data_IF_226191151045
#
_entry.id   IF_226191151045
#
_cell.length_a   1.000
_cell.length_b   1.000
_cell.length_c   1.000
_cell.angle_alpha   90.00
_cell.angle_beta   90.00
_cell.angle_gamma   90.00
#
_symmetry.space_group_name_H-M   'P 1'
#
loop_
_entity.id
_entity.type
_entity.pdbx_description
1 polymer ?
#
# COMPACT_ATOMS: atom_id res chain seq x y z
N UNK A 1 -16.98 3.22 -4.50
CA UNK A 1 -15.36 2.63 -4.48
C UNK A 1 -15.79 1.19 -5.31
N UNK A 2 -15.28 0.49 -5.78
CA UNK A 2 -15.13 -1.18 -6.79
C UNK A 2 -14.42 -1.83 -6.12
N UNK A 3 -14.30 -3.23 -6.08
CA UNK A 3 -13.70 -4.31 -5.44
C UNK A 3 -13.29 -4.72 -7.00
N UNK A 4 -12.04 -5.24 -7.53
CA UNK A 4 -11.50 -5.70 -8.66
C UNK A 4 -11.48 -6.98 -8.61
N UNK A 5 -11.95 -7.52 -10.03
CA UNK A 5 -11.75 -9.64 -9.68
C UNK A 5 -10.22 -9.92 -9.80
N UNK A 6 -10.23 -11.36 -10.35
CA UNK A 6 -8.94 -11.84 -10.41
C UNK A 6 -8.21 -11.20 -11.74
N UNK A 7 -8.82 -10.99 -12.88
CA UNK A 7 -8.23 -10.70 -14.30
C UNK A 7 -8.06 -9.27 -14.26
N UNK A 8 -8.45 -8.53 -13.45
CA UNK A 8 -8.63 -6.86 -13.14
C UNK A 8 -7.40 -6.61 -12.13
N UNK A 9 -7.26 -7.37 -10.84
CA UNK A 9 -5.77 -7.68 -10.22
C UNK A 9 -4.44 -7.39 -10.84
N UNK A 10 -4.87 -9.01 -12.11
CA UNK A 10 -3.42 -8.67 -13.08
C UNK A 10 -3.08 -7.75 -13.80
N UNK A 11 -3.76 -7.07 -14.25
CA UNK A 11 -3.85 -5.90 -14.93
C UNK A 11 -3.40 -4.56 -14.32
N UNK A 12 -4.21 -4.25 -12.91
CA UNK A 12 -3.96 -3.77 -12.04
C UNK A 12 -2.16 -3.49 -12.02
N UNK A 13 -1.29 -5.05 -11.61
CA UNK A 13 0.03 -4.75 -11.38
C UNK A 13 0.74 -4.50 -13.09
N UNK A 14 0.39 -4.22 -14.01
CA UNK A 14 1.34 -3.41 -15.06
C UNK A 14 0.72 -2.38 -14.90
N UNK A 15 -0.46 -2.03 -14.76
CA UNK A 15 -0.95 -0.42 -14.66
C UNK A 15 -0.11 0.40 -13.52
N UNK A 16 0.17 -0.63 -12.43
CA UNK A 16 0.66 0.21 -11.41
C UNK A 16 2.72 0.68 -11.56
N UNK A 17 3.05 -0.43 -12.49
CA UNK A 17 4.67 -0.24 -12.62
C UNK A 17 4.47 0.89 -13.50
N UNK A 18 3.83 1.58 -13.86
CA UNK A 18 4.28 2.70 -14.85
C UNK A 18 4.17 4.00 -13.93
N UNK A 19 3.85 3.57 -12.84
CA UNK A 19 4.00 4.97 -11.53
C UNK A 19 3.98 4.64 -9.95
N UNK A 20 5.88 4.08 -10.96
CA UNK A 20 7.13 3.91 -9.52
C UNK A 20 7.70 5.03 -9.50
N UNK A 21 8.27 5.39 -8.28
CA UNK A 21 8.14 4.40 -7.61
C UNK A 21 6.91 4.66 -6.45
N UNK A 22 6.03 5.57 -6.65
CA UNK A 22 5.09 5.97 -5.82
C UNK A 22 4.43 5.14 -5.87
N UNK A 23 3.85 4.27 -6.42
CA UNK A 23 3.20 2.68 -6.22
C UNK A 23 3.38 1.46 -5.78
N UNK A 24 4.99 1.94 -5.51
CA UNK A 24 5.68 0.42 -4.69
C UNK A 24 4.65 0.26 -3.66
N UNK A 25 4.20 0.65 -2.90
CA UNK A 25 3.42 0.09 -2.05
C UNK A 25 2.53 -1.19 -1.95
N UNK A 26 1.27 -0.38 -3.41
CA UNK A 26 0.24 -1.13 -3.17
C UNK A 26 0.61 -1.93 -4.45
N UNK A 27 1.72 -1.83 -5.40
CA UNK A 27 2.14 -3.54 -6.09
C UNK A 27 2.31 -4.22 -5.64
N UNK A 28 3.44 -3.98 -4.20
CA UNK A 28 4.16 -4.81 -3.54
C UNK A 28 2.97 -6.35 -2.88
N UNK A 29 1.64 -6.18 -2.36
CA UNK A 29 0.37 -6.29 -2.26
C UNK A 29 -0.12 -7.08 -3.59
N UNK A 30 -0.28 -6.18 -4.64
CA UNK A 30 -1.06 -6.78 -5.78
C UNK A 30 -0.04 -8.00 -6.85
N UNK A 31 1.38 -7.64 -6.11
CA UNK A 31 2.45 -8.56 -6.90
C UNK A 31 2.07 -9.75 -6.13
N UNK A 32 1.35 -9.82 -4.64
CA UNK A 32 1.65 -11.18 -3.50
C UNK A 32 0.85 -11.66 -3.90
N UNK A 33 -1.00 -10.85 -4.55
CA UNK A 33 -1.63 -11.81 -4.83
C UNK A 33 -1.66 -12.58 -5.95
N UNK A 34 -1.30 -11.92 -7.02
CA UNK A 34 -0.99 -12.50 -8.19
C UNK A 34 -0.12 -13.48 -8.03
N UNK A 35 0.20 -14.24 -7.15
CA UNK A 35 1.55 -15.09 -7.13
C UNK A 35 1.21 -16.36 -6.41
N UNK A 36 -0.83 -16.10 -5.94
CA UNK A 36 -0.97 -17.02 -5.19
C UNK A 36 -0.79 -16.84 -3.51
N UNK A 37 0.13 -15.89 -3.03
CA UNK A 37 -0.09 -15.54 -1.61
C UNK A 37 -0.65 -15.45 -1.06
N UNK A 38 -1.06 -16.05 0.42
CA UNK A 38 -2.56 -16.47 1.35
C UNK A 38 -2.15 -14.88 2.32
N UNK A 39 -2.87 -14.19 1.52
CA UNK A 39 -3.38 -12.48 1.85
C UNK A 39 -5.06 -12.50 1.69
N UNK A 40 -5.29 -12.12 3.26
CA UNK A 40 -6.94 -11.96 3.57
C UNK A 40 -6.73 -10.39 3.05
N UNK A 41 -6.59 -9.87 1.73
CA UNK A 41 -6.69 -8.67 0.95
C UNK A 41 -7.49 -8.84 -0.17
N UNK A 42 -8.28 -7.70 0.16
CA UNK A 42 -9.12 -6.98 -1.35
C UNK A 42 -8.54 -5.88 -2.07
N UNK A 43 -8.50 -5.94 -3.00
CA UNK A 43 -8.14 -4.81 -4.24
C UNK A 43 -9.52 -3.69 -4.54
N UNK A 44 -9.33 -2.64 -3.58
CA UNK A 44 -10.74 -1.48 -4.29
C UNK A 44 -10.01 -0.28 -5.09
N UNK A 45 -10.70 0.26 -6.09
CA UNK A 45 -10.63 1.24 -6.69
C UNK A 45 -11.35 2.12 -6.36
N UNK A 46 -11.19 3.63 -6.95
CA UNK A 46 -12.34 4.50 -7.23
C UNK A 46 -13.20 4.49 -8.73
N UNK A 47 -12.39 4.07 -9.81
CA UNK A 47 -12.76 3.96 -11.12
C UNK A 47 -11.69 2.63 -11.33
N UNK A 48 -12.25 2.10 -12.58
CA UNK A 48 -11.53 1.07 -13.63
C UNK A 48 -12.24 0.97 -14.89
N UNK A 49 -11.06 0.95 -15.56
CA UNK A 49 -9.79 0.78 -15.22
C UNK A 49 -9.02 1.85 -15.46
N UNK A 50 -9.43 3.12 -15.46
CA UNK A 50 -8.55 4.16 -15.49
C UNK A 50 -8.98 4.85 -13.76
N UNK A 51 -8.45 4.15 -13.11
CA UNK A 51 -8.38 4.50 -11.82
C UNK A 51 -7.36 5.81 -11.63
N UNK A 52 -8.07 6.71 -10.36
CA UNK A 52 -6.61 7.60 -9.75
C UNK A 52 -6.40 7.12 -8.52
N UNK A 53 -7.39 6.60 -7.79
CA UNK A 53 -7.16 5.87 -6.77
C UNK A 53 -7.18 4.29 -5.98
N UNK A 54 -6.28 4.07 -5.64
CA UNK A 54 -6.04 1.99 -5.61
C UNK A 54 -5.65 2.01 -3.97
N UNK A 55 -6.86 1.03 -3.06
CA UNK A 55 -5.98 0.64 -2.26
C UNK A 55 -6.01 -0.62 -2.04
N UNK A 56 -4.99 -1.73 -1.32
CA UNK A 56 -5.20 -3.01 -0.97
C UNK A 56 -5.75 -2.51 0.45
N UNK A 57 -6.23 -3.45 0.85
CA UNK A 57 -7.52 -3.65 2.55
C UNK A 57 -7.33 -5.00 3.21
N UNK A 58 -7.35 -5.12 4.45
CA UNK A 58 -7.78 -6.01 5.06
C UNK A 58 -9.46 -6.57 4.44
N UNK A 59 -9.70 -8.28 3.95
CA UNK A 59 -11.18 -8.81 3.99
C UNK A 59 -11.83 -8.50 5.57
N UNK A 60 -10.63 -8.28 6.35
CA UNK A 60 -11.91 -9.01 7.47
C UNK A 60 -11.44 -7.47 8.60
N UNK A 61 -12.50 -7.40 9.46
CA UNK A 61 -12.79 -6.31 10.44
C UNK A 61 -11.08 -6.30 10.93
N UNK A 62 -10.88 -5.08 11.12
CA UNK A 62 -9.63 -4.49 12.25
C UNK A 62 -10.17 -5.01 13.27
N UNK A 63 -8.78 -5.09 14.42
CA UNK A 63 -8.88 -5.02 15.75
C UNK A 63 -8.86 -3.32 16.34
N UNK A 64 -9.09 -3.50 17.56
CA UNK A 64 -9.16 -1.82 17.73
C UNK A 64 -7.43 -1.58 18.34
N UNK A 65 -7.01 -2.68 18.88
CA UNK A 65 -5.46 -2.58 19.26
C UNK A 65 -4.44 -2.53 18.14
N UNK A 66 -3.69 -1.58 18.71
CA UNK A 66 -2.20 -1.14 17.61
C UNK A 66 -1.68 -2.74 17.02
N UNK A 67 -1.75 -3.53 17.91
CA UNK A 67 -1.08 -5.01 17.70
C UNK A 67 -0.98 -6.19 16.72
N UNK A 68 -0.95 -5.45 15.63
CA UNK A 68 -1.24 -6.45 14.26
C UNK A 68 -1.21 -5.87 13.17
N UNK A 69 -0.45 -6.58 12.25
CA UNK A 69 -0.26 -6.14 10.53
C UNK A 69 -1.94 -6.28 10.51
N UNK A 70 -2.77 -6.57 10.94
CA UNK A 70 -4.16 -6.85 10.40
C UNK A 70 -4.74 -5.84 9.92
N UNK A 71 -4.53 -4.53 10.09
CA UNK A 71 -5.03 -3.01 9.90
C UNK A 71 -4.65 -2.38 8.61
N UNK A 72 -3.48 -2.97 7.62
CA UNK A 72 -2.87 -2.10 6.89
C UNK A 72 -3.54 -1.98 5.53
N UNK A 73 -3.86 0.04 4.90
CA UNK A 73 -4.48 -0.19 4.13
C UNK A 73 -3.29 0.80 3.43
N UNK A 74 -2.83 -0.33 1.89
CA UNK A 74 -1.69 0.04 1.22
C UNK A 74 -2.46 0.57 0.18
N UNK A 75 -1.72 1.81 -0.41
CA UNK A 75 -2.10 2.87 -0.98
C UNK A 75 -1.54 3.63 -2.11
N UNK A 76 -2.17 4.22 -3.46
CA UNK A 76 -1.43 4.68 -4.42
C UNK A 76 -2.80 5.51 -4.80
N UNK A 77 -2.57 6.92 -5.09
CA UNK A 77 -2.80 7.91 -5.75
C UNK A 77 -2.13 8.79 -6.96
N UNK A 78 -3.09 9.40 -7.86
CA UNK A 78 -2.40 10.32 -8.52
C UNK A 78 -3.02 11.25 -8.21
N UNK A 79 -3.99 11.84 -7.99
CA UNK A 79 -4.21 13.47 -6.84
C UNK A 79 -4.80 13.31 -5.62
N UNK A 80 -5.01 14.50 -4.47
CA UNK A 80 -5.45 14.53 -3.50
C UNK A 80 -6.89 14.43 -3.34
N UNK A 81 -7.81 14.68 -4.30
CA UNK A 81 -9.17 14.70 -4.21
C UNK A 81 -9.85 13.02 -4.82
N UNK A 82 -9.29 12.39 -5.34
CA UNK A 82 -9.74 10.99 -5.59
C UNK A 82 -9.15 10.21 -4.28
N UNK A 83 -7.82 10.37 -4.07
CA UNK A 83 -7.83 9.88 -2.13
C UNK A 83 -8.77 10.00 -1.21
N UNK A 84 -8.58 10.53 -0.95
CA UNK A 84 -10.18 11.74 -0.33
C UNK A 84 -11.07 11.29 -0.70
N UNK A 85 -11.73 11.07 -1.60
CA UNK A 85 -12.99 10.34 -2.04
C UNK A 85 -13.63 9.23 -1.96
N UNK A 86 -12.27 8.58 -2.27
CA UNK A 86 -11.57 7.32 -1.88
C UNK A 86 -11.97 6.73 -0.46
N UNK A 87 -11.30 7.36 0.14
CA UNK A 87 -10.68 6.79 1.93
C UNK A 87 -12.17 7.19 2.52
N UNK A 88 -13.39 8.28 2.44
CA UNK A 88 -14.27 8.93 2.45
C UNK A 88 -15.77 7.95 1.88
N UNK A 89 -15.01 6.79 1.09
CA UNK A 89 -16.69 5.97 0.72
C UNK A 89 -16.81 4.91 2.46
N UNK A 90 -18.29 5.04 2.13
CA UNK A 90 -18.56 4.23 3.32
C UNK A 90 -17.93 2.73 2.95
N UNK A 91 -17.49 2.02 4.08
CA UNK A 91 -16.85 0.41 4.21
C UNK A 91 -15.63 0.83 3.53
N UNK A 92 -14.99 1.62 3.18
CA UNK A 92 -13.51 1.52 3.11
C UNK A 92 -12.89 1.40 3.98
N UNK A 93 -12.86 2.85 4.89
CA UNK A 93 -12.70 2.60 6.37
C UNK A 93 -13.05 2.50 7.70
N UNK A 94 -13.00 1.57 8.63
CA UNK A 94 -13.53 1.67 9.72
C UNK A 94 -13.48 2.91 11.19
N UNK A 95 -14.01 3.88 10.89
CA UNK A 95 -13.37 5.10 11.90
C UNK A 95 -13.54 4.95 13.28
N UNK A 96 -14.24 3.60 13.81
CA UNK A 96 -14.29 2.71 14.92
C UNK A 96 -12.77 2.00 15.20
N UNK A 97 -12.00 2.03 14.06
CA UNK A 97 -10.83 1.29 14.19
C UNK A 97 -9.41 1.30 14.30
N UNK A 98 -8.87 1.12 14.68
CA UNK A 98 -6.95 1.18 14.65
C UNK A 98 -6.43 1.05 13.02
N UNK A 99 -6.31 2.13 11.83
CA UNK A 99 -6.02 1.84 10.76
C UNK A 99 -4.70 2.43 10.49
N UNK A 100 -3.93 1.79 9.68
CA UNK A 100 -2.62 2.52 9.17
C UNK A 100 -2.77 2.51 7.84
N UNK A 101 -2.45 3.37 7.46
CA UNK A 101 -3.07 4.11 6.14
C UNK A 101 -1.68 4.23 5.72
N UNK A 102 -1.20 3.27 4.42
CA UNK A 102 0.15 2.84 4.11
C UNK A 102 0.50 3.42 2.47
N UNK A 103 1.53 4.25 2.28
CA UNK A 103 1.93 4.26 0.88
C UNK A 103 1.32 5.87 0.98
N UNK A 104 1.11 6.42 1.38
CA UNK A 104 0.16 7.82 1.45
C UNK A 104 1.30 8.30 0.87
N UNK A 105 1.26 9.42 0.01
CA UNK A 105 1.92 10.48 -0.85
C UNK A 105 2.24 11.51 0.36
N UNK A 106 3.35 12.52 0.21
CA UNK A 106 3.55 13.23 1.22
C UNK A 106 3.17 14.58 0.54
N UNK A 107 2.71 14.38 -0.67
CA UNK A 107 2.14 15.40 -1.19
C UNK A 107 0.73 15.61 -0.84
N UNK A 108 0.34 14.43 -0.24
CA UNK A 108 -1.27 14.36 -0.08
C UNK A 108 -1.68 14.05 1.70
N UNK A 109 -0.61 14.33 2.14
CA UNK A 109 -0.67 13.69 3.46
C UNK A 109 -1.24 14.79 4.36
N UNK A 110 -1.48 16.35 4.18
CA UNK A 110 -2.66 17.34 4.43
C UNK A 110 -3.61 16.99 4.18
N UNK A 111 -4.32 16.32 3.23
CA UNK A 111 -5.78 16.33 2.53
C UNK A 111 -5.95 15.06 3.57
N UNK A 112 -5.14 13.82 3.79
CA UNK A 112 -5.69 12.98 4.52
C UNK A 112 -6.01 13.69 6.12
N UNK A 113 -4.98 14.09 6.76
CA UNK A 113 -5.12 15.02 7.63
C UNK A 113 -6.77 15.72 7.82
N UNK A 114 -6.90 16.45 7.40
CA UNK A 114 -8.18 17.02 7.16
C UNK A 114 -9.26 15.88 7.03
N UNK A 115 -9.25 15.01 6.35
CA UNK A 115 -10.18 13.99 6.33
C UNK A 115 -10.57 13.27 7.75
N UNK A 116 -9.26 13.18 8.55
CA UNK A 116 -9.36 12.56 9.77
C UNK A 116 -10.02 13.45 10.54
N UNK A 117 -9.69 14.40 10.70
CA UNK A 117 -10.12 15.57 11.36
C UNK A 117 -11.07 15.97 11.23
N UNK A 118 -11.93 15.96 10.08
CA UNK A 118 -13.72 15.35 9.64
C UNK A 118 -14.38 14.89 10.08
N UNK A 119 -13.30 13.32 10.37
CA UNK A 119 -14.29 12.39 11.20
C UNK A 119 -14.03 12.44 12.50
N UNK A 120 -13.36 13.14 13.09
CA UNK A 120 -13.43 13.66 14.44
C UNK A 120 -12.12 12.26 15.12
N UNK A 121 -11.38 11.75 14.39
CA UNK A 121 -10.47 10.81 14.70
C UNK A 121 -9.31 11.12 14.94
N UNK A 122 -8.56 10.77 15.90
CA UNK A 122 -6.82 11.08 16.32
C UNK A 122 -5.86 10.42 14.88
N UNK A 123 -4.89 11.30 14.44
CA UNK A 123 -4.23 10.64 13.19
C UNK A 123 -2.85 11.32 13.97
N UNK A 124 -1.99 10.65 12.96
CA UNK A 124 -0.31 10.81 13.11
C UNK A 124 0.08 10.37 12.04
N UNK A 125 1.40 10.80 11.78
CA UNK A 125 2.38 10.03 11.15
C UNK A 125 2.97 9.04 11.76
N UNK A 126 3.20 7.91 11.06
CA UNK A 126 4.23 7.24 11.96
C UNK A 126 5.20 7.01 11.74
N UNK A 127 5.75 7.37 10.12
CA UNK A 127 6.97 7.09 9.61
C UNK A 127 6.90 7.64 8.32
N UNK A 128 8.15 8.11 8.08
CA UNK A 128 8.18 8.39 6.55
C UNK A 128 9.20 7.80 5.91
N UNK A 129 8.74 7.00 4.10
CA UNK A 129 9.65 6.39 4.02
C UNK A 129 10.20 7.02 2.76
N UNK A 130 11.27 6.74 2.43
CA UNK A 130 12.21 7.28 1.24
C UNK A 130 12.29 6.18 0.59
N UNK A 131 12.27 5.81 -0.77
CA UNK A 131 11.87 4.95 -1.88
C UNK A 131 13.68 4.96 -2.19
N UNK A 132 14.70 3.84 -2.33
CA UNK A 132 16.08 4.37 -2.94
C UNK A 132 15.77 3.58 -4.10
N UNK A 133 15.73 3.81 -5.47
CA UNK A 133 15.87 3.20 -6.46
C UNK A 133 17.64 2.69 -7.35
N UNK A 134 17.75 1.85 -7.41
CA UNK A 134 19.05 2.05 -8.37
C UNK A 134 18.79 1.87 -9.77
N UNK A 135 19.35 2.89 -10.53
CA UNK A 135 19.40 3.46 -11.89
C UNK A 135 19.14 1.62 -12.79
N UNK A 136 20.94 0.91 -12.44
CA UNK A 136 21.09 -0.06 -13.38
C UNK A 136 21.68 -1.27 -12.23
N UNK A 137 20.95 -2.23 -12.35
CA UNK A 137 22.01 -3.77 -11.81
C UNK A 137 23.11 -3.57 -11.61
N UNK A 138 23.61 -3.12 -12.88
CA UNK A 138 25.21 -3.06 -13.02
C UNK A 138 25.63 -2.02 -11.66
N UNK A 139 24.92 -1.18 -11.05
CA UNK A 139 25.98 -0.14 -10.42
C UNK A 139 25.84 -1.02 -8.67
N UNK A 140 25.11 -2.55 -8.53
CA UNK A 140 25.39 -2.81 -6.99
C UNK A 140 26.60 -3.41 -7.40
N UNK A 141 27.67 -3.21 -6.28
CA UNK A 141 29.40 -3.72 -5.93
C UNK A 141 29.03 -4.88 -5.46
N UNK A 142 29.46 -5.53 -5.49
CA UNK A 142 29.67 -7.42 -4.68
C UNK A 142 30.70 -6.60 -3.65
N UNK A 143 29.80 -6.59 -2.42
CA UNK A 143 30.71 -6.50 -1.11
C UNK A 143 31.79 -7.92 -0.62
N UNK A 144 32.84 -7.68 -0.85
CA UNK A 144 34.04 -8.58 -0.37
C UNK A 144 33.49 -9.17 1.09
N UNK A 145 33.23 -10.13 1.05
CA UNK A 145 32.90 -11.00 2.48
C UNK A 145 34.36 -11.20 3.15
N UNK A 146 34.55 -11.16 4.75
CA UNK A 146 35.59 -11.73 5.25
C UNK A 146 35.12 -13.00 5.29
N UNK A 147 36.67 -13.75 5.55
CA UNK A 147 36.83 -15.11 4.99
C UNK A 147 36.06 -15.71 6.17
N UNK A 148 35.65 -15.63 7.49
CA UNK A 148 35.19 -16.41 8.83
C UNK A 148 33.85 -16.26 8.50
N UNK A 149 33.05 -15.70 7.43
CA UNK A 149 31.32 -15.70 7.59
C UNK A 149 30.65 -16.93 6.32
N UNK A 150 30.22 -17.42 6.53
CA UNK A 150 29.28 -17.98 5.46
C UNK A 150 27.97 -17.18 4.88
N UNK A 151 27.50 -16.88 3.88
CA UNK A 151 26.11 -16.61 3.43
C UNK A 151 25.18 -18.14 3.11
N UNK A 152 23.86 -18.34 3.38
CA UNK A 152 23.49 -19.63 2.87
C UNK A 152 21.97 -19.45 2.68
N UNK A 153 21.00 -19.89 2.21
CA UNK A 153 19.31 -19.70 2.46
C UNK A 153 19.04 -19.79 3.71
N UNK A 154 18.22 -19.09 4.38
CA UNK A 154 17.91 -19.90 5.79
C UNK A 154 16.67 -20.38 5.67
N UNK A 155 17.06 -21.58 6.26
CA UNK A 155 16.20 -22.50 6.27
C UNK A 155 14.96 -22.80 7.12
N UNK A 156 13.60 -22.41 6.21
CA UNK A 156 12.68 -22.09 7.01
C UNK A 156 11.70 -23.76 7.59
#
# INVERSE_FOLDING_TARGET
>A
MRELNPSEIMEAEQALKLHFPESLKVYGCVFNINRGKPQNLEVVVDAWPDFSAIVCKPKIKGTRDREGDFNIHSMFSRDQDSLRRLLDTPGLLDWGMYTLLAGVDLNYLDAVKALMDQHQVPSRTQGVMRVLSLGSPTQLRAHERPRSHSLGPMMV
#
